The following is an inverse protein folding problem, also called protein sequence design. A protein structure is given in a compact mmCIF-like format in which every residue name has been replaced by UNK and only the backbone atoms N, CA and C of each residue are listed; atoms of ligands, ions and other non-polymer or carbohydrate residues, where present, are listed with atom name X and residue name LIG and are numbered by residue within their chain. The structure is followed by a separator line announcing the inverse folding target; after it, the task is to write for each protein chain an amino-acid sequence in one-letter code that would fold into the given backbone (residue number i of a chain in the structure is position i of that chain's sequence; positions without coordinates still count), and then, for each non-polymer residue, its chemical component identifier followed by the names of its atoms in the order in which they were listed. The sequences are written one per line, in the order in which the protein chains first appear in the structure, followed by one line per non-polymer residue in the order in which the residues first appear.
data_IF_536722989417
#
_entry.id   IF_536722989417
#
_cell.length_a   1.000
_cell.length_b   1.000
_cell.length_c   1.000
_cell.angle_alpha   90.00
_cell.angle_beta   90.00
_cell.angle_gamma   90.00
#
_symmetry.space_group_name_H-M   'P 1'
#
loop_
_entity.id
_entity.type
_entity.pdbx_description
1 polymer ?
#
# COMPACT_ATOMS: atom_id res chain seq x y z
N UNK A 1 -45.92 -88.87 3.08
CA UNK A 1 -47.14 -89.07 2.26
C UNK A 1 -47.60 -87.42 1.87
N UNK A 2 -47.37 -86.97 0.50
CA UNK A 2 -48.25 -86.90 -0.47
C UNK A 2 -49.62 -86.15 0.14
N UNK A 3 -49.71 -85.30 -0.03
CA UNK A 3 -50.38 -84.42 -1.30
C UNK A 3 -50.59 -82.72 -0.78
N UNK A 4 -50.03 -81.79 -1.51
CA UNK A 4 -50.30 -81.00 -2.89
C UNK A 4 -52.07 -80.91 -3.18
N UNK A 5 -52.30 -79.43 -3.11
CA UNK A 5 -52.73 -79.00 -4.58
C UNK A 5 -52.60 -77.15 -4.28
N UNK A 6 -52.95 -77.08 -5.72
CA UNK A 6 -53.24 -75.31 -6.43
C UNK A 6 -54.21 -74.63 -6.08
N UNK A 7 -53.82 -73.42 -6.12
CA UNK A 7 -54.83 -71.93 -7.60
C UNK A 7 -53.88 -70.59 -7.19
N UNK A 8 -53.17 -69.95 -8.11
CA UNK A 8 -53.63 -69.70 -8.72
C UNK A 8 -54.83 -68.55 -9.13
N UNK A 9 -54.37 -67.05 -8.28
CA UNK A 9 -55.44 -65.90 -9.23
C UNK A 9 -53.82 -64.62 -9.68
N UNK A 10 -53.85 -64.61 -11.04
CA UNK A 10 -52.98 -63.46 -11.21
C UNK A 10 -54.41 -62.06 -11.55
N UNK A 11 -53.63 -61.39 -11.04
CA UNK A 11 -53.56 -59.75 -12.28
C UNK A 11 -53.27 -58.63 -11.50
N UNK A 12 -52.53 -58.07 -12.59
CA UNK A 12 -52.47 -56.67 -12.76
C UNK A 12 -52.55 -55.71 -11.52
N UNK A 13 -51.64 -54.44 -11.68
CA UNK A 13 -52.10 -53.54 -10.82
C UNK A 13 -50.70 -52.76 -10.71
N UNK A 14 -50.12 -51.59 -11.49
CA UNK A 14 -49.83 -50.11 -11.58
C UNK A 14 -48.82 -50.29 -10.93
N UNK A 15 -47.66 -50.36 -11.25
CA UNK A 15 -46.37 -50.15 -11.12
C UNK A 15 -45.94 -48.32 -10.94
N UNK A 16 -46.28 -47.69 -9.79
CA UNK A 16 -46.34 -46.50 -9.37
C UNK A 16 -44.83 -46.06 -9.31
N UNK A 17 -44.11 -46.04 -10.55
CA UNK A 17 -42.90 -45.47 -10.68
C UNK A 17 -42.98 -43.95 -9.96
N UNK A 18 -42.87 -44.53 -8.59
CA UNK A 18 -42.36 -42.90 -7.55
C UNK A 18 -41.22 -42.23 -8.24
N UNK A 19 -41.18 -41.40 -9.39
CA UNK A 19 -40.14 -40.48 -9.68
C UNK A 19 -39.93 -40.00 -8.15
N UNK A 20 -39.02 -39.78 -7.78
CA UNK A 20 -38.91 -38.49 -6.42
C UNK A 20 -38.18 -37.57 -7.09
N UNK A 21 -38.92 -36.68 -7.78
CA UNK A 21 -38.69 -35.43 -8.25
C UNK A 21 -37.27 -34.89 -6.92
N UNK A 22 -36.38 -34.93 -6.83
CA UNK A 22 -35.18 -34.52 -6.13
C UNK A 22 -35.22 -33.26 -6.56
N UNK A 23 -36.24 -32.02 -6.32
CA UNK A 23 -35.50 -30.81 -6.30
C UNK A 23 -34.24 -30.18 -5.93
N UNK A 24 -33.67 -30.64 -6.16
CA UNK A 24 -32.17 -30.36 -5.64
C UNK A 24 -32.20 -28.62 -5.56
N UNK A 25 -32.75 -28.13 -5.12
CA UNK A 25 -32.71 -26.69 -3.88
C UNK A 25 -30.97 -26.57 -4.17
N UNK A 26 -30.15 -25.55 -5.47
CA UNK A 26 -29.38 -25.46 -5.13
C UNK A 26 -29.45 -23.74 -4.55
N UNK A 27 -29.60 -24.00 -3.34
CA UNK A 27 -29.44 -22.86 -2.44
C UNK A 27 -28.12 -22.41 -3.11
N UNK A 28 -27.83 -21.40 -3.71
CA UNK A 28 -26.95 -20.94 -4.40
C UNK A 28 -26.42 -19.69 -3.11
N UNK A 29 -25.33 -20.56 -2.30
CA UNK A 29 -24.58 -19.25 -0.91
C UNK A 29 -24.00 -18.59 -1.71
N UNK A 30 -24.79 -17.34 -2.48
CA UNK A 30 -24.38 -16.06 -2.48
C UNK A 30 -23.37 -15.75 -1.38
N UNK A 31 -21.91 -16.07 -1.45
CA UNK A 31 -21.57 -15.39 -0.54
C UNK A 31 -20.90 -13.87 -0.70
N UNK A 32 -21.41 -13.31 0.20
CA UNK A 32 -21.11 -11.13 0.02
C UNK A 32 -19.69 -11.39 -0.05
N UNK A 33 -19.14 -10.92 -1.58
CA UNK A 33 -17.96 -10.97 -1.38
C UNK A 33 -17.64 -9.63 -0.93
N UNK A 34 -16.59 -9.63 0.53
CA UNK A 34 -16.79 -8.47 1.16
C UNK A 34 -15.02 -7.70 0.42
N UNK A 35 -16.00 -6.66 -0.26
CA UNK A 35 -15.14 -5.73 -0.82
C UNK A 35 -14.07 -5.22 -0.14
N UNK A 36 -13.04 -5.55 0.08
CA UNK A 36 -12.06 -4.91 0.82
C UNK A 36 -11.46 -3.23 0.54
N UNK A 37 -11.55 -2.28 1.40
CA UNK A 37 -11.10 -1.27 1.16
C UNK A 37 -10.19 -0.54 2.05
N UNK A 38 -9.27 -0.43 2.00
CA UNK A 38 -8.39 0.48 3.27
C UNK A 38 -7.09 1.03 2.83
N UNK A 39 -6.58 2.05 3.39
CA UNK A 39 -5.39 2.98 3.34
C UNK A 39 -5.07 3.25 4.55
N UNK A 40 -3.90 4.35 4.25
CA UNK A 40 -3.24 4.68 5.70
C UNK A 40 -3.70 6.14 5.89
N UNK A 41 -4.47 6.19 6.86
CA UNK A 41 -5.20 7.49 7.15
C UNK A 41 -4.25 8.21 7.88
N UNK A 42 -3.14 7.59 8.77
CA UNK A 42 -2.71 8.63 9.61
C UNK A 42 -0.66 8.00 9.14
N UNK A 43 -0.07 8.75 8.48
CA UNK A 43 1.04 8.03 8.26
C UNK A 43 2.40 8.75 9.35
N UNK A 44 1.89 9.20 10.23
CA UNK A 44 2.65 9.94 11.52
C UNK A 44 1.96 9.74 12.40
N UNK A 45 1.29 9.16 13.21
CA UNK A 45 0.60 8.76 14.22
C UNK A 45 1.27 8.81 15.73
N UNK A 46 0.83 9.73 16.70
CA UNK A 46 1.25 9.46 17.72
C UNK A 46 0.40 9.06 18.45
N UNK A 47 0.75 7.37 19.10
CA UNK A 47 -0.36 6.85 20.09
C UNK A 47 -0.54 7.22 21.46
N UNK A 48 0.24 8.36 22.07
CA UNK A 48 -0.18 8.94 23.10
C UNK A 48 -0.95 10.02 23.00
N UNK A 49 -1.51 11.03 22.19
CA UNK A 49 -1.79 12.06 21.92
C UNK A 49 -3.26 11.50 21.41
N UNK A 50 -2.99 10.37 20.48
CA UNK A 50 -3.94 9.92 19.39
C UNK A 50 -4.49 11.22 18.31
N UNK A 51 -2.93 11.93 18.24
CA UNK A 51 -3.35 12.95 17.12
C UNK A 51 -2.37 12.39 15.75
N UNK A 52 -2.75 12.70 14.79
CA UNK A 52 -1.47 12.67 13.40
C UNK A 52 -0.54 14.07 13.14
N UNK A 53 0.47 13.59 12.70
CA UNK A 53 1.29 14.47 12.40
C UNK A 53 1.72 14.40 10.98
N UNK A 54 1.30 13.46 10.57
CA UNK A 54 1.75 13.49 8.82
C UNK A 54 0.88 12.56 8.13
N UNK A 55 0.57 13.01 6.86
CA UNK A 55 -0.99 11.84 6.15
C UNK A 55 -0.10 11.84 5.14
N UNK A 56 -0.59 10.62 4.31
CA UNK A 56 -0.41 10.42 2.85
C UNK A 56 -1.08 11.35 2.06
N UNK A 57 -0.52 11.71 0.67
CA UNK A 57 -0.55 12.84 -0.19
C UNK A 57 -2.19 12.67 -0.76
N UNK A 58 -2.47 14.30 -0.54
CA UNK A 58 -3.90 14.37 -1.50
C UNK A 58 -4.93 13.66 -0.20
N UNK A 59 -4.94 13.58 0.84
CA UNK A 59 -5.65 12.92 1.95
C UNK A 59 -6.46 14.27 2.21
N UNK A 60 -7.84 13.91 2.26
CA UNK A 60 -8.45 14.62 2.57
C UNK A 60 -9.96 14.59 3.74
N UNK A 61 -9.27 13.57 4.33
CA UNK A 61 -9.90 13.49 5.80
C UNK A 61 -11.36 12.75 5.92
N UNK A 62 -11.39 12.17 6.87
CA UNK A 62 -12.96 11.16 6.87
C UNK A 62 -14.20 11.70 7.23
N UNK A 63 -14.45 13.26 6.80
CA UNK A 63 -15.32 14.48 6.84
C UNK A 63 -15.56 14.38 5.48
N UNK A 64 -14.63 13.75 4.41
CA UNK A 64 -15.31 14.07 3.01
C UNK A 64 -16.11 12.45 2.76
N UNK A 65 -17.18 12.53 2.62
CA UNK A 65 -18.28 11.76 1.89
C UNK A 65 -17.35 10.29 1.03
N UNK A 66 -16.83 10.77 0.09
CA UNK A 66 -16.24 10.19 -1.20
C UNK A 66 -14.80 9.35 -0.87
N UNK A 67 -14.53 10.00 1.00
CA UNK A 67 -13.05 9.42 1.25
C UNK A 67 -12.87 7.98 0.77
N UNK A 68 -13.51 7.03 0.70
CA UNK A 68 -13.19 5.41 0.68
C UNK A 68 -13.05 5.50 -0.85
N UNK A 69 -13.83 6.19 -1.84
CA UNK A 69 -14.09 6.09 -3.13
C UNK A 69 -12.13 7.13 -3.72
N UNK A 70 -12.35 8.15 -3.34
CA UNK A 70 -11.08 8.87 -3.47
C UNK A 70 -9.61 8.43 -2.85
N UNK A 71 -9.69 8.15 -1.52
CA UNK A 71 -8.07 7.41 -1.03
C UNK A 71 -8.24 5.84 -1.24
N UNK A 72 -8.82 4.85 -1.45
CA UNK A 72 -8.73 3.52 -1.66
C UNK A 72 -8.14 3.64 -3.10
N UNK A 73 -7.03 2.77 -3.31
CA UNK A 73 -6.32 2.53 -4.61
C UNK A 73 -5.79 1.05 -4.80
N UNK A 74 -6.63 0.32 -5.58
CA UNK A 74 -7.20 -1.44 -5.44
C UNK A 74 -6.09 -1.79 -6.76
N UNK A 75 -5.66 -2.75 -6.13
CA UNK A 75 -4.47 -3.66 -7.39
C UNK A 75 -5.81 -5.12 -7.49
N UNK A 76 -6.22 -4.96 -9.13
CA UNK A 76 -6.82 -6.23 -9.42
C UNK A 76 -5.44 -7.58 -9.80
N UNK A 77 -5.29 -8.43 -8.77
CA UNK A 77 -4.02 -9.18 -8.97
C UNK A 77 -3.01 -8.87 -8.87
N UNK A 78 -2.45 -8.82 -10.36
CA UNK A 78 -0.59 -8.83 -10.55
C UNK A 78 -0.85 -7.35 -11.78
N UNK A 79 -1.08 -6.66 -11.79
CA UNK A 79 -1.40 -5.81 -12.95
C UNK A 79 -0.22 -5.34 -13.43
N UNK A 80 0.31 -5.87 -15.06
CA UNK A 80 1.16 -5.19 -15.25
C UNK A 80 1.88 -3.72 -15.07
N UNK A 81 0.61 -2.97 -15.37
CA UNK A 81 0.95 -1.54 -16.03
C UNK A 81 0.07 -0.73 -14.96
N UNK A 82 0.44 -0.72 -13.68
CA UNK A 82 -0.61 0.58 -13.02
C UNK A 82 0.45 0.56 -12.05
N UNK A 83 0.61 2.26 -12.11
CA UNK A 83 1.01 2.86 -11.17
C UNK A 83 0.76 2.62 -9.45
N UNK A 84 1.82 2.27 -8.83
CA UNK A 84 1.84 1.81 -7.38
C UNK A 84 1.32 2.89 -6.69
N UNK A 85 1.17 4.06 -6.51
CA UNK A 85 0.33 5.33 -6.22
C UNK A 85 -0.69 5.81 -7.02
N UNK A 86 -2.20 6.52 -6.58
CA UNK A 86 -3.14 6.67 -7.22
C UNK A 86 -2.79 7.75 -8.05
N UNK A 87 -3.39 7.92 -9.38
CA UNK A 87 -2.55 8.79 -10.14
C UNK A 87 -3.23 10.22 -9.78
N UNK A 88 -4.17 10.30 -9.33
CA UNK A 88 -4.90 11.73 -9.00
C UNK A 88 -3.91 12.52 -7.83
N UNK A 89 -3.25 11.54 -6.96
CA UNK A 89 -2.50 11.82 -5.39
C UNK A 89 -1.17 12.57 -6.05
N UNK A 90 -0.79 12.09 -7.33
CA UNK A 90 0.56 11.95 -8.13
C UNK A 90 0.54 13.03 -8.70
N UNK A 91 -0.53 13.92 -9.35
CA UNK A 91 -0.28 15.23 -9.88
C UNK A 91 0.05 16.32 -9.17
N UNK A 92 0.42 16.15 -7.88
CA UNK A 92 0.82 17.38 -7.74
C UNK A 92 1.17 17.04 -6.07
N UNK A 93 1.93 17.86 -5.24
CA UNK A 93 2.04 17.56 -3.53
C UNK A 93 1.00 17.86 -2.98
N UNK A 94 -0.33 17.52 -2.76
CA UNK A 94 -1.39 18.16 -2.22
C UNK A 94 -1.04 18.00 -0.76
N UNK A 95 -0.27 18.41 -0.34
CA UNK A 95 -0.41 18.87 1.35
C UNK A 95 -0.67 20.10 1.64
N UNK A 96 -1.77 20.24 2.82
CA UNK A 96 -2.32 21.27 3.20
C UNK A 96 -1.66 21.41 4.55
N UNK A 97 -2.33 22.92 5.53
CA UNK A 97 -1.93 22.77 6.62
C UNK A 97 -2.86 22.39 7.69
N UNK A 98 -3.79 21.40 7.21
CA UNK A 98 -4.93 20.71 8.03
C UNK A 98 -4.13 19.39 8.03
N UNK A 99 -3.36 18.52 6.77
CA UNK A 99 -3.55 17.34 6.36
C UNK A 99 -1.42 17.43 5.82
N UNK A 100 -0.91 18.18 6.74
CA UNK A 100 0.42 18.07 6.16
C UNK A 100 1.43 16.95 6.22
N UNK A 101 2.84 17.03 5.13
CA UNK A 101 3.29 15.85 5.41
C UNK A 101 3.87 15.56 6.51
N UNK A 102 4.57 14.58 6.87
CA UNK A 102 4.88 14.19 8.07
C UNK A 102 6.55 14.37 7.71
N UNK A 103 6.82 15.29 9.09
CA UNK A 103 8.80 15.20 9.30
C UNK A 103 9.11 14.32 9.70
N UNK A 104 10.13 13.67 9.80
CA UNK A 104 10.87 12.67 10.20
C UNK A 104 12.69 13.06 10.57
N UNK A 105 13.56 12.26 11.53
CA UNK A 105 14.50 11.98 11.19
C UNK A 105 14.77 10.68 10.99
N UNK A 106 16.22 10.47 10.30
CA UNK A 106 17.17 9.00 10.43
C UNK A 106 17.17 7.52 11.45
N UNK A 107 16.17 6.86 11.64
CA UNK A 107 16.33 6.03 13.25
C UNK A 107 14.97 5.99 13.70
N UNK A 108 14.38 7.30 13.02
CA UNK A 108 13.18 7.43 13.82
C UNK A 108 12.18 6.16 13.86
N UNK A 109 11.65 5.59 15.13
CA UNK A 109 10.23 4.69 14.62
C UNK A 109 9.11 5.71 14.44
N UNK A 110 8.20 4.95 13.48
CA UNK A 110 7.02 5.83 12.58
C UNK A 110 5.87 4.66 13.35
N UNK A 111 5.31 5.32 13.98
CA UNK A 111 3.54 4.99 13.87
C UNK A 111 2.61 5.65 13.04
N UNK A 112 2.01 4.59 12.29
CA UNK A 112 0.71 4.97 11.41
C UNK A 112 -0.53 4.10 11.59
N UNK A 113 -1.27 5.13 11.20
CA UNK A 113 -2.78 4.20 11.68
C UNK A 113 -3.79 3.78 10.54
N UNK A 114 -4.79 2.92 10.48
CA UNK A 114 -5.87 2.82 9.45
C UNK A 114 -7.05 2.17 10.24
N UNK A 115 -8.19 2.37 9.08
CA UNK A 115 -9.10 1.47 10.05
C UNK A 115 -9.49 -0.07 9.58
N UNK A 116 -9.40 -1.03 10.32
CA UNK A 116 -9.67 -2.45 10.02
C UNK A 116 -10.83 -3.03 8.94
N UNK A 117 -11.51 -1.54 9.09
CA UNK A 117 -12.82 -2.18 8.05
C UNK A 117 -13.80 -3.71 7.61
N UNK A 118 -13.84 -3.77 8.67
CA UNK A 118 -14.04 -5.20 8.65
C UNK A 118 -12.94 -6.67 8.53
N UNK A 119 -12.37 -6.24 8.50
CA UNK A 119 -11.14 -7.09 8.00
C UNK A 119 -10.05 -7.58 8.75
N UNK A 120 -10.56 -7.70 10.01
CA UNK A 120 -9.77 -8.14 11.35
C UNK A 120 -9.73 -9.68 11.05
N UNK A 121 -7.87 -10.45 11.56
CA UNK A 121 -8.30 -11.90 11.16
C UNK A 121 -7.00 -11.98 12.14
N UNK A 122 -7.18 -12.69 13.42
CA UNK A 122 -5.91 -12.90 13.99
C UNK A 122 -5.46 -14.71 13.62
N UNK A 123 -6.01 -15.23 13.08
CA UNK A 123 -5.42 -16.52 12.87
C UNK A 123 -4.73 -16.78 11.66
N UNK A 124 -4.54 -15.65 10.54
CA UNK A 124 -3.58 -15.74 9.16
C UNK A 124 -3.52 -14.03 8.88
N UNK A 125 -3.40 -13.24 10.12
CA UNK A 125 -3.33 -11.41 9.66
C UNK A 125 -2.57 -11.59 8.00
N UNK A 126 -2.98 -11.02 7.07
CA UNK A 126 -2.38 -10.52 6.08
C UNK A 126 -1.51 -9.21 6.64
N UNK A 127 -0.42 -8.86 5.54
CA UNK A 127 0.81 -8.12 5.69
C UNK A 127 0.54 -6.82 5.03
N UNK A 128 1.25 -5.78 5.57
CA UNK A 128 1.61 -4.39 5.07
C UNK A 128 3.21 -4.36 4.74
N UNK A 129 3.37 -4.04 3.72
CA UNK A 129 4.92 -3.35 4.10
C UNK A 129 5.03 -1.95 3.61
N UNK A 130 5.23 -1.72 4.45
CA UNK A 130 5.98 0.12 3.80
C UNK A 130 7.39 0.14 2.96
N UNK A 131 7.02 0.08 1.66
CA UNK A 131 8.11 0.36 0.76
C UNK A 131 8.54 1.72 0.44
N UNK A 132 9.76 1.78 0.25
CA UNK A 132 10.52 3.05 -0.44
C UNK A 132 11.66 3.36 -1.31
N UNK A 133 12.30 4.34 -1.61
CA UNK A 133 13.25 3.98 -2.35
C UNK A 133 14.66 5.19 -2.11
N UNK A 134 16.03 4.53 -2.15
CA UNK A 134 17.15 5.79 -1.56
C UNK A 134 17.29 6.73 -2.19
N UNK A 135 16.70 6.80 -3.52
CA UNK A 135 17.05 8.27 -4.44
C UNK A 135 15.83 8.81 -4.16
N UNK A 136 15.43 10.57 -3.43
CA UNK A 136 14.71 11.37 -3.13
C UNK A 136 13.70 11.57 -4.58
N UNK A 137 14.42 11.52 -5.51
CA UNK A 137 13.86 12.01 -6.78
C UNK A 137 12.97 10.92 -7.44
N UNK A 138 13.14 9.67 -7.04
CA UNK A 138 12.49 8.55 -7.31
C UNK A 138 10.65 8.20 -6.82
N UNK A 139 10.23 8.30 -8.34
CA UNK A 139 8.38 7.87 -7.51
C UNK A 139 8.43 6.81 -7.83
N UNK A 140 7.34 6.18 -7.13
CA UNK A 140 6.52 4.45 -7.85
C UNK A 140 5.40 4.96 -8.68
N UNK A 141 5.96 4.64 -9.96
CA UNK A 141 5.46 4.45 -11.83
C UNK A 141 4.87 3.10 -11.88
N UNK A 142 5.29 2.06 -11.43
CA UNK A 142 4.97 1.19 -12.09
C UNK A 142 4.43 0.32 -10.18
N UNK A 143 3.81 -1.31 -10.46
CA UNK A 143 3.09 -1.87 -9.34
C UNK A 143 4.45 -3.19 -9.67
N UNK A 144 5.12 -3.37 -10.56
CA UNK A 144 6.00 -3.58 -10.70
C UNK A 144 7.44 -3.56 -9.46
N UNK A 145 7.12 -2.21 -9.13
CA UNK A 145 8.81 -1.69 -8.48
C UNK A 145 9.11 -2.47 -7.04
N UNK A 146 7.55 -2.60 -6.61
CA UNK A 146 7.29 -3.31 -5.17
C UNK A 146 8.07 -4.30 -5.42
N UNK A 147 8.62 -5.23 -6.16
CA UNK A 147 9.33 -6.13 -6.62
C UNK A 147 11.16 -5.61 -6.19
N UNK A 148 11.97 -4.42 -6.65
CA UNK A 148 13.19 -4.16 -6.58
C UNK A 148 13.10 -3.02 -5.45
N UNK A 149 11.90 -2.13 -5.19
CA UNK A 149 11.65 -1.24 -3.76
C UNK A 149 12.54 -2.17 -2.51
N UNK A 150 12.86 -0.80 -1.79
CA UNK A 150 13.36 -1.20 -0.36
C UNK A 150 12.49 -1.17 0.50
N UNK A 151 12.30 -2.38 1.59
CA UNK A 151 11.31 -2.49 2.59
C UNK A 151 11.92 -1.30 4.23
N UNK A 152 11.04 -0.29 4.63
CA UNK A 152 11.43 0.14 5.72
C UNK A 152 10.81 -0.71 6.96
N UNK A 153 9.78 -1.58 6.23
CA UNK A 153 9.24 -2.43 7.50
C UNK A 153 8.08 -3.28 6.97
N UNK A 154 7.95 -4.68 8.10
CA UNK A 154 6.24 -5.15 7.58
C UNK A 154 5.58 -5.20 8.72
N UNK A 155 4.42 -5.47 8.63
CA UNK A 155 3.28 -5.04 10.09
C UNK A 155 1.94 -6.34 9.57
N UNK A 156 1.57 -6.41 10.29
CA UNK A 156 0.26 -7.06 10.51
C UNK A 156 -0.92 -5.98 10.36
N UNK A 157 -1.57 -6.48 9.07
CA UNK A 157 -2.80 -5.70 8.90
C UNK A 157 -4.16 -5.12 10.23
N UNK A 158 -4.64 -6.41 10.41
CA UNK A 158 -5.80 -5.84 11.59
C UNK A 158 -5.62 -7.19 12.31
N UNK A 159 -5.71 -7.06 13.58
CA UNK A 159 -4.93 -8.11 14.77
C UNK A 159 -5.99 -7.72 15.82
N UNK A 160 -6.48 -8.60 16.77
CA UNK A 160 -6.83 -8.23 18.53
C UNK A 160 -5.16 -7.43 19.19
N UNK A 161 -4.10 -7.61 18.36
CA UNK A 161 -3.09 -7.14 19.41
C UNK A 161 -2.71 -5.52 18.80
N UNK A 162 -3.02 -5.24 17.46
CA UNK A 162 -2.70 -3.62 16.76
C UNK A 162 -3.83 -3.07 17.11
N UNK A 163 -5.57 -3.28 16.96
CA UNK A 163 -6.27 -2.61 16.83
C UNK A 163 -7.07 -2.64 18.44
N UNK A 164 -7.44 -0.86 18.43
CA UNK A 164 -8.11 -0.41 19.30
C UNK A 164 -9.77 -1.18 20.10
N UNK A 165 -10.37 -1.32 19.71
CA UNK A 165 -11.13 -2.20 19.74
C UNK A 165 -11.50 -3.48 19.28
N UNK A 166 -11.43 -4.77 19.22
CA UNK A 166 -11.63 -5.90 18.29
C UNK A 166 -12.59 -6.15 17.57
N UNK A 167 -13.33 -5.89 18.79
CA UNK A 167 -14.89 -6.26 18.43
C UNK A 167 -15.66 -5.00 17.10
N UNK A 168 -15.07 -3.95 17.12
CA UNK A 168 -15.69 -2.96 16.28
C UNK A 168 -15.09 -3.04 14.35
N UNK A 169 -16.29 -3.66 13.64
CA UNK A 169 -15.33 -3.46 12.47
C UNK A 169 -14.53 -2.28 11.82
N UNK A 170 -14.85 -1.26 12.34
CA UNK A 170 -13.98 0.34 12.01
C UNK A 170 -12.72 0.28 12.82
N UNK A 171 -12.47 -0.66 13.80
CA UNK A 171 -11.79 -0.64 14.64
C UNK A 171 -9.95 0.32 14.03
N UNK A 172 -9.69 1.01 15.07
CA UNK A 172 -8.68 1.73 14.52
C UNK A 172 -7.41 0.73 14.94
N UNK A 173 -6.84 0.55 13.80
CA UNK A 173 -5.64 -0.29 13.99
C UNK A 173 -4.00 0.71 13.78
N UNK A 174 -3.64 0.21 14.52
CA UNK A 174 -1.96 1.19 14.24
C UNK A 174 -0.51 -0.39 14.52
N UNK A 175 0.05 0.08 13.67
CA UNK A 175 1.99 -0.37 13.39
C UNK A 175 2.85 0.45 13.41
N UNK A 176 4.05 0.00 13.03
CA UNK A 176 5.17 1.62 13.29
C UNK A 176 6.54 0.30 12.18
N UNK A 177 7.20 1.25 11.55
CA UNK A 177 8.52 1.24 10.94
C UNK A 177 9.60 2.12 11.21
N UNK A 178 10.76 1.50 11.11
CA UNK A 178 11.59 2.12 11.31
C UNK A 178 12.20 3.13 9.95
N UNK A 179 12.36 4.74 10.20
CA UNK A 179 12.93 5.34 9.27
C UNK A 179 14.54 4.77 9.12
N UNK A 180 14.71 4.40 7.45
CA UNK A 180 16.02 3.94 7.26
C UNK A 180 17.14 4.94 7.77
N UNK A 181 18.01 4.44 8.68
CA UNK A 181 19.02 5.34 9.00
C UNK A 181 20.20 5.93 8.38
N UNK A 182 20.14 5.72 6.87
CA UNK A 182 20.98 5.70 6.05
C UNK A 182 20.51 7.16 5.34
N UNK A 183 19.01 7.50 5.14
CA UNK A 183 18.52 8.57 4.43
C UNK A 183 18.72 9.86 5.14
N UNK A 184 19.02 10.64 3.84
CA UNK A 184 19.64 11.89 4.41
C UNK A 184 18.71 13.41 4.92
N UNK A 185 19.01 13.79 6.22
CA UNK A 185 18.27 15.08 6.14
C UNK A 185 18.54 15.89 5.00
N UNK A 186 17.02 17.08 4.97
CA UNK A 186 16.66 18.24 4.12
C UNK A 186 16.32 17.49 2.71
N UNK A 187 16.09 16.19 2.51
CA UNK A 187 15.50 15.55 1.57
C UNK A 187 14.13 15.16 1.89
N UNK A 188 13.45 15.19 0.66
CA UNK A 188 11.78 14.48 0.67
C UNK A 188 11.70 13.27 0.30
N UNK A 189 11.52 11.49 1.06
CA UNK A 189 11.49 10.67 0.28
C UNK A 189 10.40 10.12 -0.01
N UNK A 190 9.69 9.09 -0.69
CA UNK A 190 8.47 8.65 -1.30
C UNK A 190 8.58 6.86 -0.31
N UNK A 191 7.63 7.44 0.12
CA UNK A 191 6.80 5.62 1.12
C UNK A 191 5.86 5.10 0.26
N UNK A 192 5.19 4.04 0.15
CA UNK A 192 4.21 3.45 -0.19
C UNK A 192 3.47 2.18 1.08
N UNK A 193 2.29 2.53 1.51
CA UNK A 193 1.83 1.39 2.75
C UNK A 193 1.23 0.89 1.47
N UNK A 194 1.55 -0.82 1.40
CA UNK A 194 1.46 -2.06 0.82
C UNK A 194 0.58 -3.10 1.50
N UNK A 195 -0.20 -3.08 1.15
CA UNK A 195 -1.26 -4.13 1.68
C UNK A 195 -1.71 -5.38 1.10
N UNK A 196 -1.10 -5.90 1.15
CA UNK A 196 -1.63 -7.70 0.43
C UNK A 196 -2.50 -8.50 1.03
N UNK A 197 -4.08 -7.74 0.57
CA UNK A 197 -4.86 -9.06 0.59
C UNK A 197 -5.25 -10.09 0.19
N UNK A 198 -4.60 -10.84 0.54
CA UNK A 198 -3.97 -12.48 -0.19
C UNK A 198 -4.54 -13.42 0.31
N UNK A 199 -5.97 -13.00 1.07
CA UNK A 199 -7.04 -13.78 1.83
C UNK A 199 -8.18 -14.20 0.79
N UNK A 200 -8.04 -13.27 0.00
CA UNK A 200 -9.06 -13.38 -1.07
C UNK A 200 -8.87 -14.33 -2.38
N UNK A 201 -9.85 -14.70 -2.83
CA UNK A 201 -9.27 -15.92 -4.46
C UNK A 201 -9.06 -14.70 -5.66
N UNK A 202 -9.54 -13.15 -5.64
CA UNK A 202 -9.09 -12.23 -6.33
C UNK A 202 -7.70 -11.74 -6.43
N UNK A 203 -7.17 -11.66 -5.35
CA UNK A 203 -5.84 -11.31 -4.84
C UNK A 203 -5.40 -10.20 -4.85
N UNK A 204 -6.64 -8.97 -4.06
CA UNK A 204 -6.75 -7.67 -4.42
C UNK A 204 -5.62 -6.93 -3.70
N UNK A 205 -5.19 -5.90 -3.42
CA UNK A 205 -4.15 -5.21 -2.87
C UNK A 205 -4.48 -3.79 -3.04
N UNK A 206 -3.73 -3.66 -2.10
CA UNK A 206 -4.14 -1.84 -1.85
C UNK A 206 -2.96 -0.89 -1.63
N UNK A 207 -2.67 -0.13 -1.97
CA UNK A 207 -1.78 0.80 -1.63
C UNK A 207 -2.38 2.56 -1.25
N UNK A 208 -1.14 3.09 -0.62
CA UNK A 208 -1.30 4.46 0.11
C UNK A 208 -0.45 5.00 0.08
N UNK A 209 0.28 6.24 -0.72
CA UNK A 209 1.51 6.89 -0.80
C UNK A 209 1.29 7.81 -0.34
N UNK A 210 2.77 7.84 0.74
CA UNK A 210 2.98 9.46 1.41
C UNK A 210 4.35 9.45 1.60
N UNK A 211 5.16 11.13 2.06
CA UNK A 211 6.23 11.24 1.81
C UNK A 211 6.11 11.29 3.26
N UNK A 212 7.95 11.22 3.53
CA UNK A 212 8.54 12.25 4.56
C UNK A 212 9.35 12.90 4.18
N UNK A 213 8.87 14.43 4.88
CA UNK A 213 10.29 14.84 5.11
C UNK A 213 11.66 14.36 6.08
N UNK A 214 12.53 14.29 5.80
CA UNK A 214 13.22 13.98 6.44
C UNK A 214 14.64 14.88 6.44
N UNK A 215 14.58 15.18 7.92
CA UNK A 215 15.39 16.45 8.67
C UNK A 215 16.29 16.10 10.16
N UNK A 216 16.37 16.90 10.52
CA UNK A 216 17.27 16.88 11.56
C UNK A 216 16.45 16.61 12.56
N UNK A 217 16.89 15.66 14.47
CA UNK A 217 16.08 15.53 15.34
C UNK A 217 15.46 16.65 15.97
N UNK A 218 15.99 17.66 15.71
CA UNK A 218 16.01 18.74 16.77
C UNK A 218 14.85 19.43 15.89
N UNK A 219 14.77 19.53 14.54
CA UNK A 219 13.87 20.12 13.89
C UNK A 219 12.04 19.08 14.19
N UNK A 220 12.59 18.01 14.58
CA UNK A 220 11.30 17.27 14.62
C UNK A 220 10.84 17.54 16.13
N UNK A 221 11.67 17.71 17.31
CA UNK A 221 10.92 17.76 17.99
C UNK A 221 10.21 19.14 18.10
N UNK A 222 10.94 20.33 17.61
CA UNK A 222 10.58 21.90 17.61
C UNK A 222 8.99 21.71 17.31
N UNK A 223 8.95 21.18 15.98
CA UNK A 223 7.61 20.89 15.07
C UNK A 223 6.75 20.08 16.51
N UNK A 224 7.14 19.14 16.73
CA UNK A 224 5.95 18.55 17.56
C UNK A 224 5.80 19.57 19.45
N UNK A 225 6.36 20.55 19.59
CA UNK A 225 6.24 21.52 20.18
C UNK A 225 4.87 22.75 19.97
N UNK A 226 5.54 23.00 18.63
CA UNK A 226 5.20 24.03 17.80
C UNK A 226 3.40 23.64 17.64
N UNK A 227 3.38 22.41 17.19
CA UNK A 227 1.82 21.77 16.53
C UNK A 227 0.42 21.62 17.83
N UNK A 228 1.50 21.24 18.56
CA UNK A 228 0.78 20.88 20.17
C UNK A 228 -0.21 21.90 20.50
N UNK A 229 0.47 23.47 20.97
CA UNK A 229 -0.29 24.30 20.57
C UNK A 229 -1.26 25.23 19.98
N UNK A 230 -1.25 24.88 18.54
CA UNK A 230 -1.74 25.54 17.37
C UNK A 230 -3.05 24.07 16.93
N UNK A 231 -2.60 22.49 17.44
CA UNK A 231 -3.76 22.05 16.72
C UNK A 231 -4.41 22.10 18.00
N UNK A 232 -4.28 22.17 19.65
CA UNK A 232 -5.52 22.31 20.32
C UNK A 232 -6.45 23.45 20.18
N UNK A 233 -6.40 24.54 19.64
CA UNK A 233 -6.95 25.63 19.21
C UNK A 233 -8.25 25.64 17.97
N UNK A 234 -7.09 24.45 16.66
CA UNK A 234 -7.93 24.09 16.01
C UNK A 234 -8.74 22.79 15.85
N UNK A 235 -8.32 22.55 17.10
CA UNK A 235 -9.39 21.20 17.32
C UNK A 235 -10.56 21.54 17.97
N UNK A 236 -10.39 22.39 18.64
CA UNK A 236 -12.39 23.05 19.22
C UNK A 236 -13.23 23.18 18.37
N UNK A 237 -12.49 23.58 16.94
CA UNK A 237 -13.30 24.15 15.32
C UNK A 237 -13.78 22.90 14.61
N UNK A 238 -12.92 21.45 15.06
CA UNK A 238 -12.85 20.33 13.91
C UNK A 238 -13.09 19.39 14.81
N UNK A 239 -14.51 19.38 15.49
CA UNK A 239 -15.73 18.44 16.12
C UNK A 239 -15.85 17.28 15.25
N UNK A 240 -14.91 16.65 14.18
CA UNK A 240 -15.45 15.79 12.96
C UNK A 240 -13.77 14.90 12.82
N UNK A 241 -12.59 15.54 13.06
CA UNK A 241 -11.76 15.22 11.61
C UNK A 241 -10.17 14.89 12.45
N UNK A 242 -10.00 15.37 13.53
CA UNK A 242 -8.38 14.91 14.22
C UNK A 242 -8.14 14.37 15.08
N UNK A 243 -9.30 14.17 16.42
CA UNK A 243 -8.99 12.81 17.17
C UNK A 243 -9.52 12.22 16.44
N UNK A 244 -8.73 10.93 16.48
CA UNK A 244 -9.26 9.23 16.43
C UNK A 244 -10.34 8.93 17.72
N UNK A 245 -11.03 10.34 17.96
CA UNK A 245 -12.18 9.35 18.86
C UNK A 245 -12.94 8.48 18.33
N UNK A 246 -12.51 7.26 18.91
CA UNK A 246 -13.80 6.16 18.42
C UNK A 246 -14.84 6.41 19.60
N UNK A 247 -15.78 6.48 18.34
CA UNK A 247 -16.90 6.65 19.29
C UNK A 247 -17.78 5.25 19.75
N UNK A 248 -17.32 5.49 20.95
CA UNK A 248 -18.09 4.43 22.15
C UNK A 248 -19.82 5.11 21.94
N UNK A 249 -20.29 6.07 20.67
CA UNK A 249 -21.91 6.15 21.07
C UNK A 249 -22.16 5.83 19.45
N UNK A 250 -22.80 4.48 19.41
CA UNK A 250 -23.81 4.35 18.30
C UNK A 250 -24.39 5.39 17.10
N UNK A 251 -23.68 6.28 16.53
CA UNK A 251 -24.16 7.05 15.47
C UNK A 251 -23.63 6.59 14.80
N UNK A 252 -24.51 5.20 13.61
CA UNK A 252 -23.91 4.40 12.51
C UNK A 252 -23.94 5.17 11.47
N UNK A 253 -22.47 5.54 11.03
CA UNK A 253 -22.41 5.81 9.57
C UNK A 253 -23.25 4.75 9.27
N UNK A 254 -24.11 5.25 8.32
CA UNK A 254 -24.45 4.03 7.41
C UNK A 254 -23.46 3.81 6.42
N UNK A 255 -22.55 3.10 6.32
CA UNK A 255 -21.94 2.49 5.10
C UNK A 255 -22.54 2.41 3.76
N UNK A 256 -22.18 3.27 2.97
CA UNK A 256 -22.87 3.39 1.70
C UNK A 256 -22.95 2.19 1.19
N UNK A 257 -24.07 1.39 0.59
CA UNK A 257 -23.68 -0.22 0.46
C UNK A 257 -22.74 0.14 -0.75
N UNK A 258 -21.97 -0.87 -0.53
CA UNK A 258 -20.70 -0.45 -1.87
C UNK A 258 -21.04 -0.24 -2.64
N UNK A 259 -20.60 0.98 -3.25
CA UNK A 259 -20.96 1.71 -4.83
C UNK A 259 -19.72 1.06 -5.80
N UNK A 260 -20.24 0.04 -6.21
CA UNK A 260 -19.34 -1.08 -7.14
C UNK A 260 -18.34 0.38 -7.92
N UNK A 261 -16.92 0.71 -7.47
CA UNK A 261 -16.63 1.35 -8.24
C UNK A 261 -16.35 1.32 -9.78
N UNK A 262 -16.86 2.91 -10.48
CA UNK A 262 -17.49 2.99 -11.75
C UNK A 262 -15.59 2.66 -12.40
N UNK A 263 -15.44 1.70 -13.14
CA UNK A 263 -14.19 1.35 -13.43
C UNK A 263 -14.53 1.89 -14.86
N UNK A 264 -12.66 2.93 -14.73
CA UNK A 264 -12.88 3.75 -15.82
C UNK A 264 -13.01 2.72 -17.36
N UNK A 265 -14.24 3.15 -17.95
CA UNK A 265 -14.60 2.47 -19.40
C UNK A 265 -13.54 2.09 -20.20
N UNK A 266 -13.32 0.50 -20.46
CA UNK A 266 -12.31 -0.13 -21.08
C UNK A 266 -12.62 0.41 -22.44
N UNK A 267 -11.33 1.01 -23.01
CA UNK A 267 -11.39 1.49 -24.56
C UNK A 267 -10.46 0.07 -24.98
N UNK A 268 -12.07 -0.56 -25.64
CA UNK A 268 -11.95 -1.64 -26.68
C UNK A 268 -10.49 -1.75 -27.64
N UNK A 269 -9.57 -2.87 -27.52
CA UNK A 269 -8.43 -2.89 -28.41
C UNK A 269 -9.36 -2.61 -29.91
N UNK A 270 -9.20 -1.24 -30.64
CA UNK A 270 -9.17 -1.24 -31.71
C UNK A 270 -7.82 -1.79 -32.67
N UNK A 271 -8.29 -2.59 -33.31
CA UNK A 271 -7.22 -3.02 -34.82
C UNK A 271 -6.33 -2.18 -35.22
N UNK A 272 -5.04 -2.56 -34.93
CA UNK A 272 -3.71 -2.15 -35.51
C UNK A 272 -4.14 -1.50 -37.12
N UNK A 273 -4.36 -0.04 -37.47
CA UNK A 273 -3.98 0.34 -38.87
C UNK A 273 -2.63 0.62 -39.14
N UNK A 274 -2.16 -0.23 -40.27
CA UNK A 274 -0.81 0.50 -40.34
C UNK A 274 -1.02 1.45 -40.87
N UNK A 275 -0.03 2.11 -40.62
CA UNK A 275 0.54 3.72 -40.94
C UNK A 275 1.88 3.88 -40.89
N UNK A 276 2.32 4.10 -42.41
CA UNK A 276 3.57 4.27 -42.62
C UNK A 276 4.37 5.31 -42.58
N UNK A 277 5.89 5.29 -42.36
CA UNK A 277 6.48 5.86 -42.13
C UNK A 277 6.90 7.05 -42.66
N UNK A 278 7.01 8.43 -42.63
CA UNK A 278 7.86 9.73 -43.78
C UNK A 278 9.01 9.07 -43.76
N UNK A 279 9.78 8.68 -45.10
CA UNK A 279 11.33 8.73 -45.39
C UNK A 279 11.88 9.61 -45.06
N UNK A 280 12.90 9.02 -44.61
CA UNK A 280 13.85 10.16 -44.48
C UNK A 280 15.20 10.17 -45.52
N UNK A 281 15.34 11.07 -45.96
CA UNK A 281 16.21 11.74 -47.12
C UNK A 281 18.04 11.82 -46.10
N UNK A 282 18.96 11.21 -46.42
CA UNK A 282 19.98 11.35 -46.15
C UNK A 282 20.29 12.56 -47.04
N UNK A 283 21.63 13.46 -46.52
CA UNK A 283 22.53 14.58 -46.97
C UNK A 283 23.97 14.34 -46.97
N UNK A 284 24.86 14.41 -48.01
CA UNK A 284 25.96 14.24 -48.54
C UNK A 284 27.19 14.25 -47.55
N UNK A 285 28.18 13.45 -47.36
CA UNK A 285 29.29 13.75 -46.65
C UNK A 285 30.07 14.30 -47.92
N UNK A 286 30.89 15.24 -47.61
CA UNK A 286 31.66 15.68 -48.26
C UNK A 286 33.26 15.46 -47.64
N UNK A 287 34.14 14.47 -48.22
CA UNK A 287 35.52 14.58 -47.59
C UNK A 287 36.42 15.52 -47.76
N UNK A 288 37.66 15.23 -47.46
CA UNK A 288 38.77 16.05 -47.33
C UNK A 288 39.66 16.10 -46.03
N UNK A 289 40.93 14.74 -46.62
CA UNK A 289 42.22 15.27 -46.38
C UNK A 289 43.24 15.48 -44.97
N UNK A 290 43.88 14.78 -44.87
CA UNK A 290 45.29 14.68 -44.71
C UNK A 290 45.93 14.52 -42.77
N UNK A 291 46.61 13.20 -42.72
CA UNK A 291 47.33 13.37 -41.91
C UNK A 291 48.80 14.39 -42.36
N UNK A 292 49.47 14.39 -41.47
CA UNK A 292 50.68 13.57 -41.08
C UNK A 292 50.98 14.18 -39.62
N UNK A 293 51.92 13.04 -39.25
CA UNK A 293 53.35 13.63 -38.46
C UNK A 293 53.65 13.47 -36.54
N UNK A 294 53.50 12.06 -35.89
CA UNK A 294 54.97 12.21 -35.53
C UNK A 294 55.05 12.74 -34.42
N UNK A 295 55.56 12.42 -33.03
CA UNK A 295 56.18 12.33 -31.87
C UNK A 295 55.42 12.16 -30.33
N UNK A 296 55.99 11.57 -29.64
CA UNK A 296 57.14 11.08 -29.28
C UNK A 296 57.17 11.00 -27.99
N UNK A 297 57.70 10.38 -26.73
CA UNK A 297 57.62 10.37 -25.16
C UNK A 297 57.04 10.13 -24.25
N UNK A 298 57.27 9.72 -23.54
CA UNK A 298 56.61 9.72 -21.94
C UNK A 298 56.17 8.59 -21.34
N UNK A 299 57.02 7.62 -20.83
CA UNK A 299 57.06 6.89 -20.16
C UNK A 299 57.01 7.41 -18.58
N UNK A 300 55.66 6.96 -17.83
CA UNK A 300 56.07 7.36 -16.58
C UNK A 300 54.36 6.26 -15.71
N UNK A 301 55.06 4.85 -15.51
CA UNK A 301 54.51 3.96 -14.27
C UNK A 301 54.91 4.91 -12.99
N UNK A 302 53.65 5.72 -12.27
CA UNK A 302 54.09 5.67 -11.12
C UNK A 302 53.44 4.03 -10.47
N UNK A 303 54.72 3.35 -9.74
CA UNK A 303 53.88 2.66 -8.86
C UNK A 303 52.99 3.21 -7.64
N UNK A 304 51.79 3.06 -7.04
CA UNK A 304 51.15 3.42 -6.04
C UNK A 304 51.59 1.89 -5.05
N UNK A 305 52.63 2.95 -3.98
CA UNK A 305 52.91 1.58 -3.23
C UNK A 305 51.80 1.83 -2.10
N UNK A 306 51.15 0.65 -1.53
CA UNK A 306 49.90 0.22 -1.06
C UNK A 306 50.48 0.31 0.67
N UNK A 307 50.09 1.69 1.47
CA UNK A 307 50.38 1.56 2.62
C UNK A 307 49.55 0.63 3.50
N UNK A 308 49.75 -0.64 4.03
CA UNK A 308 48.84 -1.22 4.77
C UNK A 308 49.17 -0.62 5.80
N UNK A 309 48.30 0.78 6.50
CA UNK A 309 48.25 1.01 8.43
C UNK A 309 46.90 -0.15 8.80
N UNK A 310 47.80 -0.66 9.66
CA UNK A 310 46.84 -1.79 10.75
C UNK A 310 46.49 -0.64 11.44
N UNK A 311 44.93 -0.89 11.91
CA UNK A 311 44.22 -0.38 12.64
C UNK A 311 44.47 -0.92 13.81
N UNK A 312 45.15 -0.54 14.95
CA UNK A 312 45.36 -1.10 16.69
C UNK A 312 43.87 -0.84 16.92
N UNK A 313 43.51 -2.34 17.66
CA UNK A 313 42.11 -2.09 18.19
C UNK A 313 42.35 -1.82 19.92
N UNK A 314 41.54 -1.05 20.30
CA UNK A 314 41.72 -0.50 22.14
C UNK A 314 41.38 -1.60 22.83
N UNK A 315 42.21 -1.62 23.69
CA UNK A 315 41.93 -2.80 25.10
C UNK A 315 40.67 -1.84 25.51
N UNK A 316 40.31 -3.52 26.69
CA UNK A 316 38.71 -2.97 27.33
C UNK A 316 39.32 -2.06 28.38
N UNK A 317 38.35 -1.56 29.34
CA UNK A 317 38.51 -0.55 30.35
C UNK A 317 39.00 -1.94 31.89
N UNK A 318 39.42 -1.24 32.49
CA UNK A 318 39.42 -2.47 33.60
C UNK A 318 38.52 -1.06 34.65
N UNK A 319 37.54 -2.39 35.37
CA UNK A 319 36.76 -1.92 36.04
C UNK A 319 37.81 -2.11 37.73
N UNK A 320 38.08 -0.89 38.56
CA UNK A 320 38.10 -1.22 40.17
C UNK A 320 36.76 -1.48 41.21
#
# INVERSE_FOLDING_TARGET
MKTGFTNLFGLNGSGFVVTLATTIAVVSSIIPSVLAHSWVDCAKYDPDSTLCFGYGRGYTGRGNRDINTLYTYLFDGTPQHQPMCNPIQQTSQNYTDLFPMALAYPGETIYQAWEANGHMNNAKPTKIDVLYYDDPSKQFMDYSERKTAMKAGTMNFATNQNCRSPSDPNSVCTGSFVVPPHLKPGNVYHFVWFWYFDENPAGQQYSTCFELKVVDKSEVDSARFSGSTNLVDKSTNMNGQAQYKGKDNGGGYQSAPPSSPSQPEGQSPGSPTASTPPAYSPTPETGGGASPAAGGGGENRRKCKRVVKRCKKPSPPQYK
#
